data_IF_866316116843
#
_entry.id   IF_866316116843
#
_cell.length_a   1.000
_cell.length_b   1.000
_cell.length_c   1.000
_cell.angle_alpha   90.00
_cell.angle_beta   90.00
_cell.angle_gamma   90.00
#
_symmetry.space_group_name_H-M   'P 1'
#
loop_
_entity.id
_entity.type
_entity.pdbx_description
1 polymer ?
#
# COMPACT_ATOMS: atom_id res chain seq x y z
N UNK A 1 -2.71 -6.65 -15.39
CA UNK A 1 -1.43 -6.29 -16.27
C UNK A 1 -0.54 -5.10 -15.43
N UNK A 2 0.57 -4.68 -15.59
CA UNK A 2 0.81 -3.99 -14.91
C UNK A 2 0.60 -2.62 -15.32
N UNK A 3 0.97 -1.78 -14.46
CA UNK A 3 0.26 -0.09 -14.73
C UNK A 3 1.41 0.97 -13.16
N UNK A 4 1.83 1.42 -14.60
CA UNK A 4 3.01 2.69 -13.27
C UNK A 4 1.81 3.72 -12.62
N UNK A 5 2.12 3.65 -11.50
CA UNK A 5 1.30 4.35 -10.40
C UNK A 5 2.48 5.53 -9.94
N UNK A 6 2.04 6.18 -9.50
CA UNK A 6 2.90 7.46 -8.71
C UNK A 6 2.66 7.74 -7.64
N UNK A 7 2.94 6.99 -6.16
CA UNK A 7 2.19 7.37 -4.86
C UNK A 7 3.18 8.17 -4.13
N UNK A 8 2.56 9.20 -3.39
CA UNK A 8 3.12 9.94 -2.88
C UNK A 8 3.16 9.34 -1.13
N UNK A 9 4.54 8.71 -0.16
CA UNK A 9 4.04 8.19 1.02
C UNK A 9 5.23 8.95 1.94
N UNK A 10 4.37 8.98 3.30
CA UNK A 10 5.35 9.74 4.17
C UNK A 10 6.25 10.78 3.78
N UNK A 11 5.64 11.76 2.89
CA UNK A 11 6.40 12.54 2.18
C UNK A 11 7.48 12.57 0.68
N UNK A 12 7.13 10.85 0.88
CA UNK A 12 8.29 10.74 -0.34
C UNK A 12 7.55 10.34 -2.01
N UNK A 13 7.62 10.66 -2.46
CA UNK A 13 6.90 9.91 -3.95
C UNK A 13 7.99 9.00 -4.73
N UNK A 14 7.58 8.35 -5.06
CA UNK A 14 7.84 7.12 -6.16
C UNK A 14 6.98 6.46 -7.36
N UNK A 15 7.41 6.24 -8.13
CA UNK A 15 6.63 5.36 -9.29
C UNK A 15 7.11 3.90 -8.91
N UNK A 16 6.12 3.41 -9.24
CA UNK A 16 6.01 1.66 -9.38
C UNK A 16 5.33 0.77 -10.01
N UNK A 17 5.71 0.16 -10.71
CA UNK A 17 4.96 -0.61 -11.15
C UNK A 17 4.01 -1.78 -10.74
N UNK A 18 2.63 -1.75 -10.65
CA UNK A 18 2.08 -3.13 -9.85
C UNK A 18 0.68 -3.23 -10.76
N UNK A 19 0.13 -4.42 -10.54
CA UNK A 19 -1.21 -4.65 -10.85
C UNK A 19 -2.43 -3.56 -10.09
N UNK A 20 -3.25 -3.04 -10.82
CA UNK A 20 -4.48 -2.16 -10.44
C UNK A 20 -5.06 -3.11 -9.53
N UNK A 21 -5.23 -4.40 -9.47
CA UNK A 21 -6.17 -5.58 -8.39
C UNK A 21 -4.59 -6.03 -6.91
N UNK A 22 -3.95 -5.66 -7.21
CA UNK A 22 -2.90 -5.99 -6.21
C UNK A 22 -2.74 -4.95 -4.56
N UNK A 23 -3.21 -4.92 -3.46
CA UNK A 23 -3.33 -4.35 -2.56
C UNK A 23 -2.68 -3.81 -2.12
N UNK A 24 -2.89 -2.25 -1.93
CA UNK A 24 -2.20 -1.29 -1.09
C UNK A 24 -1.34 -1.53 0.38
N UNK A 25 -1.84 -2.61 1.02
CA UNK A 25 -0.88 -3.28 2.04
C UNK A 25 0.03 -3.81 1.71
N UNK A 26 0.17 -4.56 0.27
CA UNK A 26 1.18 -5.37 -0.08
C UNK A 26 2.70 -4.20 -0.74
N UNK A 27 2.25 -3.30 -1.68
CA UNK A 27 2.80 -2.52 -2.34
C UNK A 27 3.32 -1.16 -1.39
N UNK A 28 3.16 -1.11 -0.27
CA UNK A 28 3.38 -0.40 0.79
C UNK A 28 4.72 -1.13 1.80
N UNK A 29 4.15 -2.23 1.92
CA UNK A 29 5.46 -3.32 2.67
C UNK A 29 6.54 -3.64 1.68
N UNK A 30 6.60 -3.77 -0.11
CA UNK A 30 7.45 -4.16 -0.47
C UNK A 30 8.30 -3.18 -1.66
N UNK A 31 7.18 -2.75 -2.24
CA UNK A 31 7.55 -1.29 -2.22
C UNK A 31 8.78 -0.33 -1.66
N UNK A 32 7.80 -0.23 -0.65
CA UNK A 32 8.33 1.19 0.35
C UNK A 32 8.63 0.69 1.63
N UNK A 33 8.95 -0.87 1.61
CA UNK A 33 9.44 -1.66 2.70
C UNK A 33 8.77 -0.49 4.49
N UNK A 34 7.58 -0.30 4.20
CA UNK A 34 6.64 0.04 5.40
C UNK A 34 6.13 -1.00 5.76
N UNK A 35 6.36 -1.45 6.90
CA UNK A 35 5.78 -2.68 7.52
C UNK A 35 5.23 -2.45 8.64
N UNK A 36 4.71 -1.52 9.08
CA UNK A 36 3.90 -1.21 9.92
C UNK A 36 2.94 -1.36 10.19
N UNK A 37 2.05 -1.57 9.09
CA UNK A 37 0.55 -2.09 8.69
C UNK A 37 0.97 -3.34 8.41
N UNK A 38 0.30 -4.16 8.83
CA UNK A 38 -0.01 -5.50 8.52
C UNK A 38 -1.01 -6.41 8.01
N UNK A 39 -0.96 -7.30 7.28
CA UNK A 39 -2.00 -8.29 7.40
C UNK A 39 -2.58 -9.00 8.89
N UNK A 40 -4.07 -8.85 8.97
CA UNK A 40 -4.63 -9.29 10.20
C UNK A 40 -5.56 -9.87 10.09
N UNK A 41 -6.29 -9.96 9.19
CA UNK A 41 -8.03 -10.22 9.22
C UNK A 41 -8.36 -10.60 7.71
N UNK A 42 -7.87 -9.78 6.51
CA UNK A 42 -8.35 -9.62 5.29
C UNK A 42 -9.70 -9.35 4.83
N UNK A 43 -10.63 -9.30 6.57
CA UNK A 43 -11.89 -8.85 6.36
C UNK A 43 -12.32 -7.74 6.87
N UNK A 44 -11.65 -6.36 6.97
CA UNK A 44 -11.79 -5.56 7.25
C UNK A 44 -12.00 -5.19 8.83
N UNK A 45 -12.11 -5.96 9.65
CA UNK A 45 -12.52 -6.14 10.76
C UNK A 45 -11.42 -5.76 12.08
N UNK A 46 -10.34 -5.52 11.75
CA UNK A 46 -9.19 -5.91 12.91
C UNK A 46 -8.47 -4.48 12.73
N UNK A 47 -8.44 -4.02 12.03
CA UNK A 47 -7.98 -2.33 11.85
C UNK A 47 -6.33 -2.75 11.76
N UNK A 48 -6.05 -4.33 11.12
CA UNK A 48 -3.79 -4.11 11.18
C UNK A 48 -3.89 -3.66 10.48
N UNK A 49 -4.31 -3.05 8.66
CA UNK A 49 -4.01 -2.38 7.96
C UNK A 49 -4.43 -1.34 7.52
N UNK A 50 -4.90 -0.87 8.49
CA UNK A 50 -5.30 0.91 8.51
C UNK A 50 -4.50 1.93 8.05
N UNK A 51 -4.26 2.46 7.28
CA UNK A 51 -3.38 3.91 6.87
C UNK A 51 -3.94 4.85 6.73
N UNK A 52 -3.54 6.32 6.32
CA UNK A 52 -4.16 7.47 6.23
C UNK A 52 -3.99 7.45 4.73
N UNK A 53 -5.31 8.10 4.08
CA UNK A 53 -4.85 8.56 2.66
C UNK A 53 -5.72 9.72 2.69
N UNK A 54 -4.89 10.49 2.17
CA UNK A 54 -5.62 11.79 1.43
C UNK A 54 -6.08 11.76 0.07
N UNK A 55 -7.37 12.25 -0.07
CA UNK A 55 -7.58 12.68 -1.73
C UNK A 55 -6.77 13.82 -2.35
#
# INVERSE_FOLDING_TARGET
MPQDFTLRVNGKSKTISADPEEPLLYILRDEFNLKGAKYGCGLQQCGACMVIADS
#
